data_IF_673179736237
#
_entry.id   IF_673179736237
#
_cell.length_a   1.000
_cell.length_b   1.000
_cell.length_c   1.000
_cell.angle_alpha   90.00
_cell.angle_beta   90.00
_cell.angle_gamma   90.00
#
_symmetry.space_group_name_H-M   'P 1'
#
loop_
_entity.id
_entity.type
_entity.pdbx_description
1 polymer ?
#
# COMPACT_ATOMS: atom_id res chain seq x y z
N UNK A 1 15.19 -5.40 10.59
CA UNK A 1 15.61 -3.58 10.00
C UNK A 1 16.85 -3.15 10.51
N UNK A 2 17.34 -3.05 11.75
CA UNK A 2 18.06 -2.74 12.36
C UNK A 2 19.60 -2.64 11.52
N UNK A 3 20.04 -3.58 10.86
CA UNK A 3 21.23 -3.75 10.31
C UNK A 3 21.49 -3.19 8.61
N UNK A 4 20.13 -3.33 8.39
CA UNK A 4 19.80 -2.21 6.96
C UNK A 4 19.97 -1.15 6.97
N UNK A 5 19.14 -0.23 8.31
CA UNK A 5 19.11 0.88 8.30
C UNK A 5 20.60 1.23 8.91
N UNK A 6 21.67 0.24 9.64
CA UNK A 6 23.04 0.69 9.75
C UNK A 6 24.05 0.97 9.05
N UNK A 7 23.19 0.10 8.09
CA UNK A 7 24.16 -0.49 6.45
C UNK A 7 24.28 1.06 5.45
N UNK A 8 22.49 1.56 5.57
CA UNK A 8 22.68 2.84 4.87
C UNK A 8 22.51 4.00 5.48
N UNK A 9 23.00 3.82 7.06
CA UNK A 9 23.43 5.20 7.12
C UNK A 9 25.00 5.62 7.32
N UNK A 10 25.56 4.04 7.66
CA UNK A 10 27.25 4.16 7.01
C UNK A 10 27.30 4.53 5.51
N UNK A 11 26.92 3.88 4.65
CA UNK A 11 26.61 4.35 2.83
C UNK A 11 26.43 5.47 3.12
N UNK A 12 25.64 6.32 3.83
CA UNK A 12 25.23 7.75 3.93
C UNK A 12 26.51 8.95 4.28
N UNK A 13 27.45 8.56 5.30
CA UNK A 13 28.38 9.18 5.97
C UNK A 13 29.99 8.87 4.85
N UNK A 14 29.51 7.78 4.54
CA UNK A 14 30.72 7.47 3.49
C UNK A 14 30.68 8.25 2.06
N UNK A 15 29.46 8.52 1.96
CA UNK A 15 28.95 9.92 0.60
C UNK A 15 29.18 11.14 1.22
N UNK A 16 28.99 11.35 2.05
CA UNK A 16 28.87 12.44 2.61
C UNK A 16 30.32 13.37 3.15
N UNK A 17 30.91 12.13 3.78
CA UNK A 17 32.61 12.14 4.08
C UNK A 17 33.60 12.00 3.20
N UNK A 18 32.80 12.12 1.49
CA UNK A 18 33.85 12.02 0.64
C UNK A 18 34.98 10.94 0.24
N UNK A 19 34.52 9.69 1.31
CA UNK A 19 35.24 8.31 1.15
C UNK A 19 34.83 8.02 0.13
N UNK A 20 33.33 8.14 -0.09
CA UNK A 20 32.63 7.13 -1.74
C UNK A 20 32.47 8.23 -2.83
N UNK A 21 32.88 7.99 -3.24
CA UNK A 21 32.68 9.37 -4.46
C UNK A 21 31.15 8.50 -5.47
N UNK A 22 30.59 9.69 -5.98
CA UNK A 22 29.09 9.39 -6.57
C UNK A 22 29.15 10.60 -7.57
N UNK A 23 29.78 10.39 -8.66
CA UNK A 23 29.46 11.48 -10.28
C UNK A 23 28.43 11.85 -10.31
N UNK A 24 28.40 13.46 -10.68
CA UNK A 24 27.52 14.22 -10.67
C UNK A 24 26.52 14.60 -9.02
N UNK A 25 26.90 13.89 -7.72
CA UNK A 25 26.37 14.29 -6.82
C UNK A 25 27.48 14.98 -5.70
N UNK A 26 28.54 14.12 -5.83
CA UNK A 26 29.37 14.80 -4.40
C UNK A 26 30.88 15.07 -5.19
N UNK A 27 30.99 14.69 -6.46
CA UNK A 27 32.28 14.78 -7.08
C UNK A 27 31.28 14.65 -8.56
N UNK A 28 32.65 15.70 -9.55
CA UNK A 28 32.66 15.78 -10.78
C UNK A 28 30.63 16.15 -11.32
N UNK A 29 30.52 17.59 -10.58
CA UNK A 29 29.17 18.01 -10.46
C UNK A 29 29.09 18.69 -11.55
N UNK A 30 28.09 18.99 -12.46
CA UNK A 30 28.02 19.30 -14.03
C UNK A 30 26.76 20.66 -13.30
N UNK A 31 27.23 22.22 -13.89
CA UNK A 31 26.68 23.08 -13.40
C UNK A 31 25.35 23.39 -14.47
N UNK A 32 25.58 22.51 -15.18
CA UNK A 32 23.94 22.74 -16.28
C UNK A 32 22.68 21.86 -15.78
N UNK A 33 22.09 22.49 -15.80
CA UNK A 33 20.45 22.45 -14.88
C UNK A 33 19.63 21.87 -15.77
N UNK A 34 19.81 20.34 -16.00
CA UNK A 34 18.51 19.51 -17.24
C UNK A 34 16.99 19.85 -16.54
N UNK A 35 16.60 20.43 -17.23
CA UNK A 35 14.95 19.95 -16.36
C UNK A 35 14.45 19.53 -16.89
N UNK A 36 14.11 17.74 -16.53
CA UNK A 36 13.63 17.15 -17.00
C UNK A 36 12.49 17.02 -16.10
N UNK A 37 11.00 16.70 -17.32
CA UNK A 37 9.62 16.92 -16.98
C UNK A 37 9.41 15.19 -16.11
N UNK A 38 8.70 16.50 -14.89
CA UNK A 38 8.08 15.07 -14.25
C UNK A 38 6.72 14.80 -14.23
N UNK A 39 6.40 13.56 -14.16
CA UNK A 39 5.01 12.94 -14.18
C UNK A 39 4.04 13.57 -13.02
N UNK A 40 3.22 14.83 -13.23
CA UNK A 40 2.36 15.05 -11.93
C UNK A 40 0.96 14.02 -12.06
N UNK A 41 1.05 14.16 -10.59
CA UNK A 41 -0.23 13.07 -10.58
C UNK A 41 -1.38 14.18 -10.25
N UNK A 42 -3.30 14.30 -10.96
CA UNK A 42 -3.85 14.76 -10.85
C UNK A 42 -4.59 14.26 -9.69
N UNK A 43 -5.41 15.49 -9.03
CA UNK A 43 -6.31 15.02 -8.38
C UNK A 43 -8.27 15.01 -8.87
N UNK A 44 -7.87 14.73 -10.19
CA UNK A 44 -9.37 14.68 -11.07
C UNK A 44 -9.67 12.90 -10.98
N UNK A 45 -8.20 12.04 -11.09
CA UNK A 45 -8.05 10.75 -10.67
C UNK A 45 -8.74 10.50 -9.58
N UNK A 46 -8.17 10.66 -7.95
CA UNK A 46 -9.60 10.75 -7.36
C UNK A 46 -10.53 10.82 -7.03
N UNK A 47 -11.39 12.02 -7.74
CA UNK A 47 -12.95 12.32 -7.81
C UNK A 47 -13.75 11.20 -8.50
N UNK A 48 -12.97 11.15 -9.81
CA UNK A 48 -13.41 9.99 -10.73
C UNK A 48 -13.59 8.44 -9.36
N UNK A 49 -12.81 7.93 -9.26
CA UNK A 49 -12.42 7.19 -8.14
C UNK A 49 -13.81 6.71 -7.42
N UNK A 50 -13.87 8.11 -6.82
CA UNK A 50 -14.92 8.10 -5.82
C UNK A 50 -16.13 8.14 -5.86
N UNK A 51 -16.09 8.91 -7.13
CA UNK A 51 -17.93 8.41 -7.87
C UNK A 51 -18.11 7.07 -8.41
N UNK A 52 -17.34 6.38 -8.96
CA UNK A 52 -17.31 4.79 -9.41
C UNK A 52 -17.34 3.97 -8.15
N UNK A 53 -16.88 4.44 -7.06
CA UNK A 53 -16.99 3.45 -5.64
C UNK A 53 -17.96 3.70 -5.21
N UNK A 54 -18.95 4.80 -5.03
CA UNK A 54 -20.10 5.35 -4.59
C UNK A 54 -21.31 5.17 -5.56
N UNK A 55 -21.00 4.35 -6.99
CA UNK A 55 -21.63 3.81 -7.43
C UNK A 55 -22.06 2.54 -7.62
N UNK A 56 -20.85 1.43 -7.29
CA UNK A 56 -20.84 0.81 -7.06
C UNK A 56 -21.62 -0.10 -5.41
N UNK A 57 -21.05 1.04 -4.76
CA UNK A 57 -21.74 0.67 -3.42
C UNK A 57 -23.41 0.72 -3.48
N UNK A 58 -23.97 1.77 -4.49
CA UNK A 58 -25.31 2.10 -4.77
C UNK A 58 -25.68 0.74 -5.31
N UNK A 59 -25.36 0.29 -6.71
CA UNK A 59 -25.45 -0.95 -7.46
C UNK A 59 -25.28 -1.97 -6.86
N UNK A 60 -24.86 -2.67 -6.47
CA UNK A 60 -24.67 -3.75 -5.55
C UNK A 60 -25.80 -4.23 -5.07
N UNK A 61 -26.08 -5.49 -5.12
CA UNK A 61 -26.77 -6.63 -4.06
C UNK A 61 -26.14 -6.68 -2.83
N UNK A 62 -26.50 -5.43 -1.65
CA UNK A 62 -25.75 -5.23 -0.22
C UNK A 62 -26.17 -6.13 0.54
N UNK A 63 -27.16 -7.28 0.43
CA UNK A 63 -27.17 -8.56 1.17
C UNK A 63 -26.23 -9.54 0.18
N UNK A 64 -26.00 -9.79 -0.47
CA UNK A 64 -24.92 -10.77 -0.96
C UNK A 64 -23.42 -10.58 -0.47
N UNK A 65 -23.11 -9.03 -0.97
CA UNK A 65 -22.11 -8.57 -0.13
C UNK A 65 -21.74 -8.70 1.37
N UNK A 66 -23.21 -8.49 2.26
CA UNK A 66 -22.93 -8.94 3.75
C UNK A 66 -22.75 -10.09 3.43
N UNK A 67 -23.77 -11.13 3.05
CA UNK A 67 -23.17 -12.44 3.51
C UNK A 67 -21.80 -13.32 2.87
N UNK A 68 -21.19 -12.43 2.00
CA UNK A 68 -20.15 -13.07 1.88
C UNK A 68 -19.08 -12.52 2.48
N UNK A 69 -19.14 -11.23 2.96
CA UNK A 69 -18.18 -10.88 3.92
C UNK A 69 -18.45 -11.58 5.49
N UNK A 70 -19.39 -11.95 5.64
CA UNK A 70 -19.58 -12.99 6.90
C UNK A 70 -18.81 -14.37 6.55
N UNK A 71 -19.19 -14.48 5.64
CA UNK A 71 -18.48 -15.69 5.17
C UNK A 71 -16.58 -15.84 5.15
N UNK A 72 -16.56 -14.80 4.47
CA UNK A 72 -15.04 -14.22 4.64
C UNK A 72 -14.20 -14.14 6.24
N UNK A 73 -14.81 -13.38 7.14
CA UNK A 73 -14.75 -13.30 8.60
C UNK A 73 -14.66 -14.76 9.28
N UNK A 74 -15.90 -15.79 8.92
CA UNK A 74 -15.76 -16.97 9.52
C UNK A 74 -14.63 -17.79 9.12
N UNK A 75 -14.27 -18.04 8.16
CA UNK A 75 -12.88 -18.52 6.93
C UNK A 75 -11.81 -18.01 7.39
N UNK A 76 -11.55 -16.55 8.02
CA UNK A 76 -10.44 -15.58 8.10
C UNK A 76 -10.41 -16.14 10.30
N UNK A 77 -11.57 -16.80 10.97
CA UNK A 77 -11.36 -17.09 12.73
C UNK A 77 -10.71 -18.59 12.33
N UNK A 78 -10.76 -19.38 11.42
CA UNK A 78 -10.62 -20.92 10.96
C UNK A 78 -8.81 -21.10 10.66
N UNK A 79 -8.44 -22.10 10.02
CA UNK A 79 -7.59 -22.42 9.66
C UNK A 79 -7.91 -22.90 7.72
N UNK A 80 -8.86 -22.12 7.25
CA UNK A 80 -9.14 -22.92 6.08
C UNK A 80 -8.80 -21.49 5.22
N UNK A 81 -7.86 -21.76 4.05
CA UNK A 81 -7.85 -21.45 2.71
C UNK A 81 -8.98 -20.01 2.70
N UNK A 82 -8.65 -18.56 2.22
CA UNK A 82 -9.45 -17.69 2.68
C UNK A 82 -10.08 -17.30 1.10
N UNK A 83 -8.61 -17.35 0.31
CA UNK A 83 -9.25 -16.93 -1.24
C UNK A 83 -10.24 -17.52 -2.08
N UNK A 84 -10.67 -18.63 -1.20
CA UNK A 84 -12.42 -18.78 -2.54
C UNK A 84 -13.21 -17.68 -1.81
N UNK A 85 -13.15 -17.16 -0.72
CA UNK A 85 -14.10 -16.66 0.20
C UNK A 85 -13.90 -15.03 -0.16
N UNK A 86 -12.68 -14.67 -0.26
CA UNK A 86 -12.48 -13.53 -0.98
C UNK A 86 -12.89 -13.45 -2.28
N UNK A 87 -12.33 -14.53 -3.05
CA UNK A 87 -13.39 -14.22 -5.12
C UNK A 87 -14.58 -14.19 -4.57
N UNK A 88 -15.35 -14.68 -3.10
CA UNK A 88 -16.83 -14.46 -3.60
C UNK A 88 -17.53 -13.16 -3.27
N UNK A 89 -16.54 -12.63 -2.13
CA UNK A 89 -16.98 -11.43 -1.85
C UNK A 89 -16.79 -10.21 -2.85
N UNK A 90 -15.72 -10.67 -4.16
CA UNK A 90 -15.53 -9.87 -5.14
C UNK A 90 -16.32 -9.71 -6.32
N UNK A 91 -16.61 -11.35 -6.44
CA UNK A 91 -17.88 -11.39 -7.40
C UNK A 91 -19.36 -10.52 -7.03
N UNK A 92 -19.48 -10.57 -5.73
CA UNK A 92 -20.67 -9.95 -4.99
C UNK A 92 -20.36 -8.18 -4.98
N UNK A 93 -19.32 -7.76 -5.59
CA UNK A 93 -19.07 -6.57 -5.74
C UNK A 93 -18.71 -5.90 -4.26
N UNK A 94 -18.02 -6.76 -3.03
CA UNK A 94 -17.26 -6.01 -1.94
C UNK A 94 -16.04 -5.28 -2.36
N UNK A 95 -15.84 -4.30 -2.19
CA UNK A 95 -14.56 -3.45 -2.14
C UNK A 95 -13.09 -4.35 -1.59
N UNK A 96 -12.34 -3.17 -2.23
CA UNK A 96 -10.84 -3.61 -1.09
C UNK A 96 -10.89 -3.20 0.30
N UNK A 97 -11.43 -2.07 0.91
CA UNK A 97 -11.63 -1.93 1.86
C UNK A 97 -12.17 -2.76 3.15
N UNK A 98 -13.43 -3.14 2.51
CA UNK A 98 -14.39 -3.77 3.00
C UNK A 98 -13.58 -5.11 3.55
N UNK A 99 -12.85 -5.79 2.50
CA UNK A 99 -12.51 -6.98 2.46
C UNK A 99 -11.64 -7.17 3.87
N UNK A 100 -10.49 -5.67 3.43
CA UNK A 100 -9.90 -5.45 4.61
C UNK A 100 -10.11 -5.23 5.74
N UNK A 101 -11.33 -4.88 5.69
CA UNK A 101 -11.86 -4.45 7.46
C UNK A 101 -12.24 -5.89 7.83
N UNK A 102 -12.70 -6.41 7.45
CA UNK A 102 -13.19 -8.18 7.95
C UNK A 102 -11.84 -8.39 8.28
N UNK A 103 -10.27 -8.69 7.71
CA UNK A 103 -9.07 -8.78 8.07
C UNK A 103 -8.33 -8.31 9.01
N UNK A 104 -8.59 -6.57 9.02
CA UNK A 104 -8.50 -6.34 10.71
C UNK A 104 -9.06 -6.63 11.66
N UNK A 105 -10.57 -7.12 11.67
CA UNK A 105 -11.13 -7.30 12.65
C UNK A 105 -10.77 -8.72 13.31
N UNK A 106 -10.37 -9.76 12.49
CA UNK A 106 -9.82 -10.96 12.63
C UNK A 106 -8.69 -10.79 13.37
N UNK A 107 -7.55 -10.12 12.54
CA UNK A 107 -6.28 -10.40 12.96
C UNK A 107 -5.45 -9.18 13.34
N UNK A 108 -6.08 -7.91 13.67
CA UNK A 108 -5.82 -6.47 13.97
C UNK A 108 -4.82 -5.89 12.72
N UNK A 109 -4.00 -5.14 13.03
CA UNK A 109 -2.92 -4.20 12.21
C UNK A 109 -1.75 -4.35 13.03
N UNK A 110 -0.81 -4.78 12.11
CA UNK A 110 0.61 -4.66 12.64
C UNK A 110 1.05 -3.40 12.62
N UNK A 111 1.57 -3.41 13.58
CA UNK A 111 2.36 -1.73 14.49
C UNK A 111 4.17 -2.57 14.61
N UNK A 112 5.09 -1.51 14.07
CA UNK A 112 6.05 -1.92 13.85
C UNK A 112 6.75 -1.46 15.16
N UNK A 113 7.11 -2.33 16.24
CA UNK A 113 7.81 -1.58 17.47
C UNK A 113 8.89 -0.67 17.27
N UNK A 114 8.61 0.81 17.87
CA UNK A 114 9.54 1.41 17.76
C UNK A 114 11.18 1.18 18.54
N UNK A 115 11.59 0.44 17.53
CA UNK A 115 12.99 0.48 18.11
C UNK A 115 14.03 1.45 17.26
N UNK A 116 14.39 2.48 18.56
CA UNK A 116 15.45 3.49 18.28
C UNK A 116 16.50 3.00 18.51
#
# INVERSE_FOLDING_TARGET
>A
QREIAESAYRYQQEIDAHRRTIVGVNDYIMEENIKVPTLYIDVVGERAHLERLNRVRRERDQSAVKRSLENLRRVSEGTENTMPAIIEAVKAYATLGEIMDVFRVVFGEYMEPAVF
#
